data_IF_500733514351
#
_entry.id   IF_500733514351
#
_cell.length_a   1.000
_cell.length_b   1.000
_cell.length_c   1.000
_cell.angle_alpha   90.00
_cell.angle_beta   90.00
_cell.angle_gamma   90.00
#
_symmetry.space_group_name_H-M   'P 1'
#
loop_
_entity.id
_entity.type
_entity.pdbx_description
1 polymer ?
#
# COMPACT_ATOMS: atom_id res chain seq x y z
N UNK A 1 -10.37 38.24 16.87
CA UNK A 1 -11.75 38.14 16.55
C UNK A 1 -11.60 36.87 15.39
N UNK A 2 -12.97 35.54 16.09
CA UNK A 2 -12.62 34.69 14.95
C UNK A 2 -13.54 34.97 13.85
N UNK A 3 -13.19 34.46 12.79
CA UNK A 3 -13.85 34.70 11.14
C UNK A 3 -14.14 33.05 11.20
N UNK A 4 -15.20 32.99 11.54
CA UNK A 4 -15.88 31.67 10.58
C UNK A 4 -16.10 31.12 9.46
N UNK A 5 -15.46 32.49 8.55
CA UNK A 5 -15.65 31.90 6.59
C UNK A 5 -14.18 31.30 6.54
N UNK A 6 -13.08 32.32 7.16
CA UNK A 6 -11.84 32.20 6.95
C UNK A 6 -11.14 30.69 7.51
N UNK A 7 -9.96 30.39 6.64
CA UNK A 7 -9.20 29.51 6.90
C UNK A 7 -8.59 29.35 8.39
N UNK A 8 -8.70 28.56 9.42
CA UNK A 8 -7.93 28.77 10.45
C UNK A 8 -7.50 27.28 11.06
N UNK A 9 -6.70 27.36 12.41
CA UNK A 9 -6.32 25.78 13.23
C UNK A 9 -6.20 26.40 14.57
N UNK A 10 -7.54 24.92 15.05
CA UNK A 10 -7.37 25.08 16.66
C UNK A 10 -5.44 24.52 17.23
N UNK A 11 -4.48 24.38 16.66
CA UNK A 11 -3.25 24.08 17.06
C UNK A 11 -2.38 24.89 15.73
N UNK A 12 -2.14 25.44 15.63
CA UNK A 12 -1.25 26.58 15.05
C UNK A 12 0.37 25.46 14.44
N UNK A 13 0.94 25.11 15.52
CA UNK A 13 2.10 24.14 15.56
C UNK A 13 1.98 22.56 15.35
N UNK A 14 0.91 22.21 15.27
CA UNK A 14 0.02 20.67 14.72
C UNK A 14 -0.11 20.87 13.02
N UNK A 15 -0.79 22.33 12.89
CA UNK A 15 -0.97 22.38 11.16
C UNK A 15 0.36 22.48 10.14
N UNK A 16 1.13 24.06 11.11
CA UNK A 16 2.44 23.88 10.22
C UNK A 16 3.15 22.05 10.04
N UNK A 17 3.14 21.56 11.14
CA UNK A 17 3.81 20.04 10.87
C UNK A 17 3.40 19.74 10.06
N UNK A 18 2.14 19.43 9.83
CA UNK A 18 1.27 18.79 8.73
C UNK A 18 1.36 19.81 6.95
N UNK A 19 1.16 20.91 7.19
CA UNK A 19 1.79 21.56 6.13
C UNK A 19 3.06 21.42 5.28
N UNK A 20 4.16 21.10 6.39
CA UNK A 20 5.31 20.92 6.16
C UNK A 20 5.28 19.15 5.40
N UNK A 21 4.98 18.08 6.59
CA UNK A 21 4.71 17.00 5.52
C UNK A 21 4.04 17.03 3.92
N UNK A 22 2.89 17.78 3.94
CA UNK A 22 2.13 17.86 2.95
C UNK A 22 2.91 18.09 1.82
N UNK A 23 3.88 19.50 2.40
CA UNK A 23 4.80 20.22 0.88
C UNK A 23 5.90 19.03 0.76
N UNK A 24 6.61 18.09 1.81
CA UNK A 24 7.30 17.40 1.46
C UNK A 24 7.08 15.86 0.48
N UNK A 25 5.58 15.94 0.59
CA UNK A 25 5.03 14.86 -0.01
C UNK A 25 4.89 15.26 -1.21
N UNK A 26 4.37 16.36 -1.71
CA UNK A 26 4.55 16.70 -2.94
C UNK A 26 5.63 16.81 -3.72
N UNK A 27 6.21 17.33 -2.91
CA UNK A 27 7.72 18.05 -3.75
C UNK A 27 8.18 16.76 -4.09
N UNK A 28 8.25 14.99 -3.24
CA UNK A 28 8.71 13.72 -3.06
C UNK A 28 8.33 13.44 -4.44
N UNK A 29 6.70 13.36 -4.59
CA UNK A 29 5.59 13.19 -5.55
C UNK A 29 6.04 13.22 -6.99
N UNK A 30 6.52 14.48 -6.98
CA UNK A 30 7.01 15.15 -8.26
C UNK A 30 8.61 14.69 -8.82
N UNK A 31 9.44 14.75 -7.52
CA UNK A 31 10.86 14.55 -7.71
C UNK A 31 10.86 13.15 -8.26
N UNK A 32 10.14 11.75 -7.54
CA UNK A 32 9.99 10.59 -7.81
C UNK A 32 9.76 10.67 -9.23
N UNK A 33 8.58 11.72 -9.90
CA UNK A 33 7.84 11.06 -11.37
C UNK A 33 9.14 11.34 -12.44
N UNK A 34 9.52 12.83 -11.68
CA UNK A 34 10.37 13.41 -12.89
C UNK A 34 11.73 12.13 -12.58
N UNK A 35 12.45 11.61 -11.58
CA UNK A 35 13.43 11.14 -11.71
C UNK A 35 12.75 9.41 -12.64
N UNK A 36 11.65 8.94 -12.40
CA UNK A 36 11.36 7.81 -12.75
C UNK A 36 11.75 7.71 -14.75
N UNK A 37 10.88 9.02 -14.93
CA UNK A 37 10.88 9.47 -16.20
C UNK A 37 12.57 9.27 -17.04
N UNK A 38 13.45 9.42 -16.32
CA UNK A 38 15.24 9.54 -16.80
C UNK A 38 15.58 7.97 -17.29
N UNK A 39 16.31 7.99 -18.19
CA UNK A 39 16.94 6.90 -18.90
C UNK A 39 18.20 6.70 -17.82
N UNK A 40 18.10 5.46 -17.80
CA UNK A 40 19.94 5.16 -17.24
C UNK A 40 20.66 4.57 -18.24
N UNK A 41 21.87 4.77 -18.25
CA UNK A 41 22.87 4.79 -19.41
C UNK A 41 22.86 3.72 -20.34
N UNK A 42 22.73 2.73 -19.50
CA UNK A 42 22.50 1.06 -19.87
C UNK A 42 21.17 1.21 -21.26
N UNK A 43 20.14 2.33 -20.68
CA UNK A 43 19.02 2.13 -21.58
C UNK A 43 19.30 3.06 -23.03
N UNK A 44 19.98 4.39 -22.62
CA UNK A 44 20.25 5.34 -23.20
C UNK A 44 21.34 4.59 -25.00
N UNK A 45 22.01 3.89 -24.19
CA UNK A 45 22.89 2.79 -24.92
C UNK A 45 22.12 2.09 -25.89
N UNK A 46 21.07 1.44 -25.30
CA UNK A 46 20.17 0.16 -25.83
C UNK A 46 19.25 1.03 -26.82
N UNK A 47 18.62 2.58 -26.55
CA UNK A 47 17.75 3.11 -27.23
C UNK A 47 18.83 3.55 -28.77
N UNK A 48 19.95 3.99 -28.30
CA UNK A 48 20.83 4.24 -29.57
C UNK A 48 21.75 3.29 -30.54
N UNK A 49 21.34 1.91 -30.19
CA UNK A 49 21.58 0.39 -31.04
C UNK A 49 20.32 0.09 -31.70
N UNK A 50 19.28 0.27 -31.15
CA UNK A 50 18.03 -0.26 -31.52
C UNK A 50 16.94 0.71 -31.83
N UNK A 51 16.33 0.91 -33.10
CA UNK A 51 15.20 1.73 -33.28
C UNK A 51 13.71 1.61 -33.06
N UNK A 52 13.77 0.81 -31.60
CA UNK A 52 12.57 0.28 -31.27
C UNK A 52 12.69 0.84 -30.14
N UNK A 53 11.35 1.91 -30.04
CA UNK A 53 10.88 2.81 -29.14
C UNK A 53 10.80 2.17 -27.71
N UNK A 54 11.02 0.89 -27.39
CA UNK A 54 10.57 0.20 -26.43
C UNK A 54 11.77 -0.42 -25.09
N UNK A 55 11.86 -0.43 -23.83
CA UNK A 55 13.17 -1.22 -23.29
C UNK A 55 12.48 -2.30 -23.30
N UNK A 56 13.68 -3.63 -24.17
CA UNK A 56 13.67 -4.74 -24.06
C UNK A 56 13.06 -5.36 -22.66
N UNK A 57 12.59 -4.61 -21.61
CA UNK A 57 13.07 -5.49 -20.42
C UNK A 57 11.36 -4.69 -19.65
N UNK A 58 10.49 -4.30 -20.66
CA UNK A 58 9.16 -4.62 -20.07
C UNK A 58 8.89 -3.11 -18.66
N UNK A 59 10.08 -2.75 -17.78
CA UNK A 59 9.69 -2.11 -17.22
C UNK A 59 11.02 -0.63 -17.65
N UNK A 60 10.97 0.50 -16.73
CA UNK A 60 11.87 0.98 -16.79
C UNK A 60 12.87 0.45 -15.22
N UNK A 61 14.13 0.58 -15.93
CA UNK A 61 15.52 0.71 -14.75
C UNK A 61 15.33 1.07 -13.40
N UNK A 62 15.48 2.48 -12.80
CA UNK A 62 14.58 3.08 -12.26
C UNK A 62 13.28 2.69 -11.54
N UNK A 63 11.98 2.21 -12.08
CA UNK A 63 10.66 1.99 -11.23
C UNK A 63 11.54 0.68 -11.00
N UNK A 64 12.43 -0.26 -11.85
CA UNK A 64 12.55 -1.97 -11.34
C UNK A 64 13.65 -2.04 -9.96
N UNK A 65 14.44 -0.45 -9.87
CA UNK A 65 15.05 -0.62 -8.62
C UNK A 65 14.39 -0.55 -7.40
N UNK A 66 13.29 0.65 -7.61
CA UNK A 66 12.68 1.17 -6.44
C UNK A 66 11.93 -0.66 -6.01
N UNK A 67 11.19 -0.91 -6.91
CA UNK A 67 10.38 -2.35 -6.95
C UNK A 67 11.23 -2.91 -6.23
N UNK A 68 12.51 -3.60 -6.64
CA UNK A 68 13.43 -4.50 -5.94
C UNK A 68 14.12 -4.00 -4.48
N UNK A 69 14.45 -2.71 -4.18
CA UNK A 69 14.79 -1.91 -2.92
C UNK A 69 13.40 -2.24 -1.81
N UNK A 70 12.45 -2.06 -2.22
CA UNK A 70 10.66 -2.06 -1.30
C UNK A 70 10.88 -3.93 -1.10
N UNK A 71 10.66 -4.49 -2.46
CA UNK A 71 10.10 -5.83 -2.30
C UNK A 71 11.11 -6.18 -1.45
N UNK A 72 12.69 -5.70 -1.42
CA UNK A 72 13.96 -6.48 -0.14
C UNK A 72 13.33 -5.54 1.21
N UNK A 73 13.39 -4.47 1.22
CA UNK A 73 13.22 -4.35 2.45
C UNK A 73 11.60 -4.45 2.95
N UNK A 74 10.79 -5.10 2.36
CA UNK A 74 9.41 -5.74 2.73
C UNK A 74 9.85 -6.90 3.31
N UNK A 75 10.58 -8.23 2.19
CA UNK A 75 10.81 -9.38 3.00
C UNK A 75 11.69 -9.14 4.40
N UNK A 76 12.67 -8.30 3.84
CA UNK A 76 13.44 -8.12 5.64
C UNK A 76 12.29 -7.78 6.81
N UNK A 77 11.38 -7.08 6.49
CA UNK A 77 10.77 -6.40 7.54
C UNK A 77 9.97 -7.57 7.74
N UNK A 78 9.37 -8.35 7.16
CA UNK A 78 8.27 -9.24 6.90
C UNK A 78 9.61 -10.64 7.83
N UNK A 79 10.59 -10.42 7.63
CA UNK A 79 11.21 -12.21 8.16
C UNK A 79 10.99 -11.43 10.19
N UNK A 80 11.97 -10.26 9.94
CA UNK A 80 12.32 -9.91 11.54
C UNK A 80 10.86 -9.73 12.42
N UNK A 81 9.37 -9.12 11.18
CA UNK A 81 8.48 -9.11 12.55
C UNK A 81 7.87 -10.79 12.68
N UNK A 82 8.36 -11.21 11.72
CA UNK A 82 7.79 -12.76 12.05
C UNK A 82 8.61 -13.51 12.92
N UNK A 83 9.68 -13.08 13.20
CA UNK A 83 10.68 -13.93 14.40
C UNK A 83 10.25 -12.94 15.83
N UNK A 84 9.86 -11.91 15.26
CA UNK A 84 9.30 -10.90 16.42
C UNK A 84 8.27 -11.40 17.50
N UNK A 85 7.38 -11.79 16.23
CA UNK A 85 6.35 -12.45 16.63
C UNK A 85 6.34 -13.88 17.54
N UNK A 86 7.04 -14.92 16.50
CA UNK A 86 7.81 -15.79 17.42
C UNK A 86 8.11 -15.97 18.36
N UNK A 87 8.49 -15.26 18.82
CA UNK A 87 9.73 -14.65 20.34
C UNK A 87 8.73 -13.91 21.62
N UNK A 88 7.45 -13.61 20.73
CA UNK A 88 6.94 -12.61 21.74
C UNK A 88 6.96 -11.39 22.44
N UNK A 89 8.51 -11.11 21.16
CA UNK A 89 8.86 -9.67 21.72
C UNK A 89 7.74 -8.37 21.55
N UNK A 90 7.85 -7.76 22.74
CA UNK A 90 7.57 -6.16 22.59
C UNK A 90 8.46 -5.18 21.73
N UNK A 91 9.73 -5.67 21.64
CA UNK A 91 10.35 -4.57 21.50
C UNK A 91 10.75 -4.41 19.85
N UNK A 92 10.23 -3.27 19.57
CA UNK A 92 10.50 -2.46 17.93
C UNK A 92 11.94 -2.94 17.54
N UNK A 93 12.44 -3.61 16.65
CA UNK A 93 13.36 -4.16 16.09
C UNK A 93 14.45 -4.82 17.16
N UNK A 94 13.83 -5.10 17.80
CA UNK A 94 14.68 -5.85 19.04
C UNK A 94 15.21 -5.03 20.09
N UNK A 95 15.03 -3.49 19.76
CA UNK A 95 15.88 -2.28 20.13
C UNK A 95 14.63 -1.44 21.74
N UNK A 96 13.59 -1.12 20.97
CA UNK A 96 13.05 0.16 21.50
C UNK A 96 12.08 -0.52 22.03
N UNK A 97 11.59 -1.01 23.22
CA UNK A 97 9.64 -0.57 23.95
C UNK A 97 8.93 0.28 23.48
N UNK A 98 7.76 0.28 23.04
CA UNK A 98 7.25 1.96 22.47
C UNK A 98 6.66 1.94 23.36
N UNK A 99 6.36 3.51 24.03
CA UNK A 99 5.39 3.56 25.04
C UNK A 99 3.87 3.66 25.30
N UNK A 100 3.46 3.57 23.63
CA UNK A 100 2.10 3.26 23.53
C UNK A 100 2.14 1.83 23.14
N UNK A 101 1.22 1.02 23.97
CA UNK A 101 0.55 -0.14 23.38
C UNK A 101 2.17 -0.88 23.63
N UNK A 102 2.95 -1.13 24.93
CA UNK A 102 3.85 -2.02 24.91
C UNK A 102 4.28 -3.30 24.81
N UNK A 103 2.86 -4.18 24.21
CA UNK A 103 2.78 -5.42 24.15
C UNK A 103 3.12 -6.37 23.16
N UNK A 104 3.41 -7.00 23.41
CA UNK A 104 3.95 -7.90 21.97
C UNK A 104 2.91 -8.24 21.00
N UNK A 105 2.01 -8.37 20.62
CA UNK A 105 0.51 -8.48 20.14
C UNK A 105 0.77 -7.02 19.40
N UNK A 106 0.73 -6.20 19.77
CA UNK A 106 0.12 -4.76 19.51
C UNK A 106 1.46 -4.00 18.23
N UNK A 107 2.81 -4.76 18.21
CA UNK A 107 3.90 -4.56 18.21
C UNK A 107 4.24 -5.54 16.48
N UNK A 108 4.48 -4.98 15.04
CA UNK A 108 5.38 -5.39 14.28
C UNK A 108 6.25 -5.34 13.19
N UNK A 109 7.53 -5.56 13.53
CA UNK A 109 8.84 -5.33 13.17
C UNK A 109 9.39 -3.64 13.58
N UNK A 110 9.35 -3.02 12.57
CA UNK A 110 9.41 -1.04 13.33
C UNK A 110 8.03 -0.70 13.86
N UNK A 111 7.06 -1.22 13.58
CA UNK A 111 5.55 -0.77 13.58
C UNK A 111 5.10 -0.72 15.20
N UNK A 112 5.33 0.28 16.20
CA UNK A 112 3.99 0.10 17.19
C UNK A 112 3.14 -0.56 17.26
N UNK A 113 2.20 -0.47 15.32
CA UNK A 113 1.02 -0.96 15.79
C UNK A 113 0.65 -1.80 14.33
N UNK A 114 0.34 -3.03 14.78
CA UNK A 114 -0.07 -4.09 13.87
C UNK A 114 -0.37 -3.86 12.96
N UNK A 115 -1.71 -2.99 12.30
CA UNK A 115 -1.86 -2.91 11.26
C UNK A 115 -1.37 -1.85 10.54
N UNK A 116 -0.67 -1.17 10.95
CA UNK A 116 0.29 -0.34 10.09
C UNK A 116 1.19 -1.15 9.42
N UNK A 117 1.89 -2.33 9.73
CA UNK A 117 2.56 -2.76 9.34
C UNK A 117 2.21 -4.17 8.59
N UNK A 118 0.64 -4.44 8.58
CA UNK A 118 0.16 -5.41 7.92
C UNK A 118 -0.27 -4.03 6.56
N UNK A 119 -0.50 -3.07 6.79
CA UNK A 119 -0.83 -2.53 5.48
C UNK A 119 0.41 -2.03 4.49
N UNK A 120 1.64 -1.72 5.40
CA UNK A 120 2.76 -1.66 4.47
C UNK A 120 3.12 -2.67 3.91
N UNK A 121 3.10 -3.97 4.64
CA UNK A 121 3.56 -4.91 3.43
C UNK A 121 1.66 -5.00 2.28
N UNK A 122 0.76 -5.02 2.88
CA UNK A 122 -0.22 -4.92 1.71
C UNK A 122 0.16 -4.02 0.53
N UNK A 123 1.19 -2.75 0.40
CA UNK A 123 1.17 -2.13 -0.38
C UNK A 123 2.57 -2.71 -1.29
N UNK A 124 3.35 -3.55 -0.81
CA UNK A 124 4.58 -3.98 -1.23
C UNK A 124 4.72 -5.35 -2.10
N UNK A 125 3.32 -6.38 -1.28
CA UNK A 125 3.55 -7.89 -1.90
C UNK A 125 3.12 -7.99 -3.17
N UNK A 126 1.84 -6.68 -3.60
CA UNK A 126 1.22 -7.21 -4.73
C UNK A 126 1.85 -6.35 -6.17
N UNK A 127 3.06 -5.21 -5.79
CA UNK A 127 3.76 -5.09 -6.64
C UNK A 127 4.65 -5.61 -7.32
N UNK A 128 5.48 -6.26 -6.16
CA UNK A 128 6.79 -7.41 -6.25
C UNK A 128 6.01 -8.58 -7.10
N UNK A 129 4.96 -9.04 -7.11
CA UNK A 129 4.44 -10.42 -7.79
C UNK A 129 3.43 -9.78 -9.03
N UNK A 130 3.22 -8.45 -9.47
CA UNK A 130 3.29 -7.79 -10.85
C UNK A 130 3.99 -7.68 -11.41
N UNK A 131 5.73 -7.10 -10.76
CA UNK A 131 6.97 -7.17 -11.57
C UNK A 131 7.49 -8.57 -11.45
N UNK A 132 7.79 -9.44 -11.18
CA UNK A 132 7.57 -11.15 -10.96
C UNK A 132 6.94 -11.77 -12.18
N UNK A 133 5.17 -11.28 -12.98
CA UNK A 133 4.44 -11.82 -13.89
C UNK A 133 5.25 -10.91 -15.06
N UNK A 134 5.84 -9.75 -15.18
CA UNK A 134 6.21 -9.33 -16.10
C UNK A 134 7.68 -9.77 -16.56
N UNK A 135 8.43 -9.86 -15.67
CA UNK A 135 9.58 -11.02 -16.19
C UNK A 135 9.30 -11.87 -16.15
N UNK A 136 8.67 -13.07 -16.09
CA UNK A 136 8.18 -14.28 -16.24
C UNK A 136 7.61 -14.31 -17.60
N UNK A 137 7.04 -13.63 -17.84
CA UNK A 137 6.70 -13.35 -19.55
C UNK A 137 7.79 -13.08 -20.62
N UNK A 138 9.12 -11.94 -19.96
CA UNK A 138 10.03 -12.20 -21.50
C UNK A 138 10.98 -13.21 -21.10
N UNK A 139 10.95 -13.34 -21.83
CA UNK A 139 12.18 -14.62 -22.39
C UNK A 139 13.23 -14.44 -22.45
N UNK A 140 14.07 -15.40 -21.65
CA UNK A 140 15.55 -14.98 -21.69
C UNK A 140 16.70 -13.54 -21.35
N UNK A 141 15.67 -12.61 -20.59
CA UNK A 141 16.18 -11.10 -19.98
C UNK A 141 16.61 -11.65 -18.51
N UNK A 142 16.26 -12.26 -17.99
CA UNK A 142 16.30 -12.28 -16.59
C UNK A 142 16.77 -13.48 -16.03
N UNK A 143 17.69 -14.33 -15.69
CA UNK A 143 17.87 -15.57 -15.09
C UNK A 143 17.39 -15.61 -13.72
N UNK A 144 17.04 -16.88 -13.42
CA UNK A 144 16.35 -17.23 -11.77
C UNK A 144 16.28 -16.38 -10.54
N UNK A 145 17.09 -15.32 -10.96
CA UNK A 145 16.60 -14.30 -9.62
C UNK A 145 15.44 -13.64 -9.94
N UNK A 146 14.72 -13.40 -10.74
CA UNK A 146 13.10 -12.91 -10.87
C UNK A 146 12.14 -13.59 -9.56
N UNK A 147 12.49 -15.18 -9.68
CA UNK A 147 12.03 -15.63 -8.85
C UNK A 147 12.02 -15.39 -7.16
N UNK A 148 13.09 -14.56 -6.91
CA UNK A 148 13.15 -14.05 -5.46
C UNK A 148 11.68 -13.07 -5.67
N UNK A 149 11.40 -12.31 -6.15
CA UNK A 149 10.14 -11.13 -6.14
C UNK A 149 8.54 -12.34 -5.86
N UNK A 150 9.15 -13.51 -6.33
CA UNK A 150 8.01 -14.41 -6.03
C UNK A 150 7.61 -14.43 -4.51
N UNK A 151 9.43 -15.21 -3.94
CA UNK A 151 8.95 -15.45 -2.88
C UNK A 151 9.44 -14.34 -1.36
N UNK A 152 9.39 -13.32 -2.00
CA UNK A 152 9.20 -12.34 -0.73
C UNK A 152 8.02 -11.73 -1.34
N UNK A 153 7.39 -11.63 -2.28
CA UNK A 153 5.46 -11.30 -1.66
C UNK A 153 4.94 -12.70 -1.51
N UNK A 154 5.34 -14.23 -1.50
CA UNK A 154 4.84 -14.85 -0.58
C UNK A 154 5.15 -14.92 1.13
N UNK A 155 6.45 -14.48 1.40
CA UNK A 155 6.86 -14.34 3.01
C UNK A 155 5.95 -12.95 3.31
N UNK A 156 5.82 -11.59 2.47
CA UNK A 156 5.27 -10.67 2.88
C UNK A 156 3.56 -10.65 2.89
N UNK A 157 3.12 -11.16 2.44
CA UNK A 157 1.41 -11.88 2.14
C UNK A 157 1.55 -12.66 3.23
N UNK A 158 2.02 -13.43 3.55
CA UNK A 158 2.01 -14.63 5.04
C UNK A 158 2.27 -13.27 6.32
N UNK A 159 3.47 -12.57 6.10
CA UNK A 159 3.40 -12.18 7.41
C UNK A 159 2.44 -10.96 7.49
N UNK A 160 1.52 -10.63 6.85
CA UNK A 160 0.36 -9.79 6.97
C UNK A 160 -0.67 -10.81 7.61
N UNK A 161 -0.97 -11.95 7.84
CA UNK A 161 -1.68 -13.22 8.23
C UNK A 161 -0.83 -13.16 10.10
N UNK A 162 0.53 -13.03 9.93
CA UNK A 162 1.38 -13.05 11.02
C UNK A 162 1.22 -12.31 12.13
N UNK A 163 0.76 -10.80 11.25
CA UNK A 163 0.27 -9.35 12.22
C UNK A 163 -0.62 -9.30 12.86
N UNK A 164 -1.30 -10.54 12.65
CA UNK A 164 -2.68 -10.34 13.48
C UNK A 164 -4.11 -8.96 13.89
N UNK A 165 -3.94 -8.44 12.51
CA UNK A 165 -4.24 -7.22 12.26
C UNK A 165 -5.47 -7.75 11.65
N UNK A 166 -6.80 -7.74 11.67
CA UNK A 166 -8.21 -8.06 11.02
C UNK A 166 -8.37 -7.19 9.83
N UNK A 167 -8.48 -5.87 9.72
CA UNK A 167 -7.99 -4.99 8.65
C UNK A 167 -7.23 -5.54 7.49
N UNK A 168 -6.01 -5.49 7.89
CA UNK A 168 -4.47 -6.40 6.68
C UNK A 168 -5.07 -6.83 6.36
N UNK A 169 -5.43 -8.41 6.68
CA UNK A 169 -5.85 -9.65 6.84
C UNK A 169 -6.58 -9.64 5.23
N UNK A 170 -7.70 -8.87 6.01
CA UNK A 170 -9.14 -8.63 4.47
C UNK A 170 -8.61 -8.20 3.38
N UNK A 171 -8.15 -6.87 3.85
CA UNK A 171 -7.14 -6.48 2.31
C UNK A 171 -6.76 -7.13 1.58
N UNK A 172 -5.65 -8.37 2.90
CA UNK A 172 -4.88 -8.91 1.83
C UNK A 172 -5.53 -9.91 1.27
N UNK A 173 -6.58 -10.85 1.65
CA UNK A 173 -7.18 -11.80 1.28
C UNK A 173 -8.28 -11.10 -0.49
N UNK A 174 -8.43 -9.91 0.00
CA UNK A 174 -8.95 -9.26 -1.01
C UNK A 174 -8.18 -9.26 -2.54
N UNK A 175 -7.03 -8.65 -2.24
CA UNK A 175 -5.82 -8.09 -3.34
C UNK A 175 -5.76 -10.08 -3.71
N UNK A 176 -5.27 -11.05 -2.57
CA UNK A 176 -5.43 -12.25 -2.94
C UNK A 176 -6.00 -12.75 -4.59
N UNK A 177 -6.95 -12.96 -3.91
CA UNK A 177 -8.09 -13.71 -4.40
C UNK A 177 -8.23 -12.50 -5.52
N UNK A 178 -8.05 -11.34 -5.61
CA UNK A 178 -8.19 -10.71 -7.33
C UNK A 178 -6.88 -11.12 -7.99
N UNK A 179 -5.86 -11.40 -7.46
CA UNK A 179 -4.35 -11.54 -8.17
C UNK A 179 -5.01 -12.82 -8.69
N UNK A 180 -4.76 -14.31 -7.98
CA UNK A 180 -5.19 -15.31 -8.26
C UNK A 180 -5.84 -15.39 -9.46
N UNK A 181 -7.55 -14.75 -9.56
CA UNK A 181 -8.24 -14.70 -10.50
C UNK A 181 -8.10 -14.42 -11.78
N UNK A 182 -6.81 -13.35 -11.88
CA UNK A 182 -5.98 -12.25 -12.66
C UNK A 182 -4.96 -13.35 -13.63
N UNK A 183 -4.35 -13.62 -12.60
CA UNK A 183 -3.22 -14.58 -13.07
C UNK A 183 -3.65 -15.74 -13.83
N UNK A 184 -4.06 -16.53 -13.25
CA UNK A 184 -4.97 -17.69 -13.37
C UNK A 184 -5.91 -17.53 -14.75
N UNK A 185 -6.49 -16.36 -15.19
CA UNK A 185 -7.64 -15.90 -16.11
C UNK A 185 -6.60 -15.68 -17.65
N UNK A 186 -5.22 -15.27 -16.78
CA UNK A 186 -4.27 -14.89 -18.23
C UNK A 186 -3.69 -15.87 -18.98
N UNK A 187 -3.51 -16.86 -17.82
CA UNK A 187 -2.88 -17.93 -18.42
C UNK A 187 -3.72 -18.35 -19.66
N UNK A 188 -4.75 -18.76 -18.84
CA UNK A 188 -6.25 -19.54 -19.77
C UNK A 188 -5.89 -19.11 -21.28
N UNK A 189 -6.38 -17.79 -21.34
CA UNK A 189 -5.86 -16.85 -22.42
C UNK A 189 -4.86 -16.96 -23.28
N UNK A 190 -3.89 -17.15 -22.54
CA UNK A 190 -2.23 -17.00 -23.50
C UNK A 190 -2.17 -18.75 -23.78
N UNK A 191 -2.75 -19.70 -22.95
CA UNK A 191 -2.85 -21.04 -23.81
C UNK A 191 -3.66 -21.34 -24.53
N UNK A 192 -5.23 -20.72 -24.71
CA UNK A 192 -5.93 -20.68 -25.79
C UNK A 192 -5.58 -19.65 -27.14
N UNK A 193 -4.60 -18.79 -27.03
CA UNK A 193 -4.05 -18.37 -27.97
C UNK A 193 -2.77 -18.60 -28.38
N UNK A 194 -2.64 -19.99 -27.87
CA UNK A 194 -0.91 -20.38 -28.23
C UNK A 194 0.12 -19.75 -28.38
N UNK A 195 -0.01 -18.60 -27.44
CA UNK A 195 1.29 -17.69 -26.96
C UNK A 195 1.59 -18.15 -25.59
N UNK A 196 1.58 -19.46 -25.39
CA UNK A 196 2.58 -20.23 -24.50
C UNK A 196 2.46 -21.27 -24.90
N UNK A 197 3.74 -22.13 -24.48
CA UNK A 197 3.99 -23.81 -25.05
C UNK A 197 3.20 -24.36 -23.69
N UNK A 198 2.66 -25.25 -23.59
CA UNK A 198 1.75 -26.10 -22.45
C UNK A 198 2.63 -26.07 -21.03
N UNK A 199 3.79 -26.61 -21.52
CA UNK A 199 5.03 -26.66 -20.22
C UNK A 199 5.19 -25.16 -19.70
N UNK A 200 5.37 -24.63 -20.35
CA UNK A 200 5.53 -22.63 -19.38
C UNK A 200 4.30 -22.16 -18.90
N UNK A 201 2.94 -22.72 -19.19
CA UNK A 201 1.70 -23.02 -18.25
C UNK A 201 1.67 -23.73 -17.33
N UNK A 202 2.30 -24.64 -17.31
CA UNK A 202 2.40 -25.35 -15.83
C UNK A 202 3.11 -25.07 -15.11
N UNK A 203 4.43 -24.72 -15.63
CA UNK A 203 5.20 -24.79 -14.84
C UNK A 203 5.08 -23.15 -13.56
N UNK A 204 4.36 -22.10 -14.56
CA UNK A 204 3.56 -21.24 -14.09
C UNK A 204 2.80 -20.90 -12.88
N UNK A 205 1.95 -22.17 -13.06
CA UNK A 205 0.48 -22.48 -12.71
C UNK A 205 1.68 -23.48 -11.50
N UNK A 206 2.12 -24.05 -10.99
CA UNK A 206 3.56 -25.16 -10.43
C UNK A 206 3.50 -23.99 -9.13
N UNK A 207 4.48 -22.42 -9.97
CA UNK A 207 4.91 -21.42 -8.77
C UNK A 207 3.96 -20.77 -8.28
N UNK A 208 2.61 -20.73 -8.90
CA UNK A 208 1.24 -19.93 -8.44
C UNK A 208 0.87 -20.69 -7.15
N UNK A 209 0.76 -22.17 -7.63
CA UNK A 209 0.55 -22.64 -6.45
C UNK A 209 1.70 -23.31 -5.00
N UNK A 210 2.79 -23.35 -5.62
CA UNK A 210 3.56 -23.08 -4.60
C UNK A 210 3.84 -21.22 -3.84
N UNK A 211 3.17 -20.47 -4.52
CA UNK A 211 3.35 -19.08 -3.80
C UNK A 211 2.04 -19.36 -2.86
N UNK A 212 1.10 -19.98 -3.12
CA UNK A 212 -0.47 -19.92 -2.24
C UNK A 212 -0.09 -20.98 -1.07
N UNK A 213 0.73 -22.04 -1.26
CA UNK A 213 1.43 -23.36 -0.73
C UNK A 213 2.01 -22.38 0.67
N UNK A 214 3.18 -21.89 0.34
CA UNK A 214 3.87 -20.57 1.54
C UNK A 214 3.04 -20.00 1.93
N UNK A 215 1.92 -19.12 1.03
CA UNK A 215 1.46 -18.38 2.19
C UNK A 215 0.35 -19.11 3.05
N UNK A 216 -0.37 -20.50 2.57
CA UNK A 216 -1.41 -20.68 3.68
C UNK A 216 -0.16 -21.61 4.78
N UNK A 217 1.30 -21.77 4.52
CA UNK A 217 1.64 -22.65 5.36
C UNK A 217 2.32 -22.04 6.71
N UNK A 218 3.02 -20.89 5.85
CA UNK A 218 3.69 -20.12 6.60
C UNK A 218 2.42 -18.97 7.81
N UNK A 219 1.24 -18.51 6.41
CA UNK A 219 0.38 -17.64 7.28
C UNK A 219 -1.13 -18.21 8.72
N UNK A 220 -1.23 -19.22 7.87
CA UNK A 220 -1.88 -20.22 8.73
C UNK A 220 -1.25 -21.35 9.85
N UNK A 221 0.08 -21.58 9.18
CA UNK A 221 0.95 -22.43 10.79
C UNK A 221 0.96 -21.05 11.83
N UNK A 222 1.53 -19.77 11.48
CA UNK A 222 2.04 -18.81 12.40
C UNK A 222 0.89 -18.12 12.78
N UNK A 223 0.46 -18.03 11.58
CA UNK A 223 -0.24 -16.40 12.14
C UNK A 223 -1.42 -17.05 12.29
N UNK A 224 -2.22 -18.19 12.16
CA UNK A 224 -3.79 -18.26 12.73
C UNK A 224 -3.86 -18.34 13.96
N UNK A 225 -2.83 -18.79 14.62
CA UNK A 225 -3.14 -18.78 16.53
C UNK A 225 -3.24 -17.27 16.96
N UNK A 226 -2.84 -16.29 16.49
CA UNK A 226 -2.77 -15.18 16.73
C UNK A 226 -3.89 -14.57 16.22
N UNK A 227 -4.13 -14.54 14.52
CA UNK A 227 -5.01 -14.23 14.09
C UNK A 227 -6.79 -14.64 14.67
N UNK A 228 -7.03 -15.86 14.32
CA UNK A 228 -8.46 -16.46 14.60
C UNK A 228 -9.15 -15.93 16.20
N UNK A 229 -8.70 -15.91 17.36
CA UNK A 229 -9.08 -15.15 18.23
C UNK A 229 -9.48 -13.79 18.17
N UNK A 230 -8.60 -13.04 17.28
CA UNK A 230 -9.32 -11.92 16.70
C UNK A 230 -10.42 -11.65 15.86
N UNK A 231 -10.15 -12.70 14.93
CA UNK A 231 -11.65 -12.27 14.20
C UNK A 231 -13.01 -13.19 15.00
N UNK A 232 -12.81 -13.85 15.79
CA UNK A 232 -14.02 -14.11 16.77
C UNK A 232 -14.47 -12.79 17.21
N UNK A 233 -13.45 -12.14 17.49
CA UNK A 233 -13.87 -10.92 18.17
C UNK A 233 -13.73 -9.44 17.19
N UNK A 234 -14.37 -9.83 15.79
CA UNK A 234 -14.19 -9.11 14.75
C UNK A 234 -15.55 -7.76 15.00
N UNK A 235 -16.42 -8.24 15.46
CA UNK A 235 -17.99 -7.58 15.90
C UNK A 235 -17.52 -6.27 16.80
N UNK A 236 -17.12 -7.34 18.38
CA UNK A 236 -16.59 -5.86 18.98
C UNK A 236 -15.79 -4.97 18.36
N UNK A 237 -14.73 -5.25 17.38
CA UNK A 237 -13.45 -4.27 17.29
C UNK A 237 -14.55 -3.50 16.31
N UNK A 238 -15.21 -3.54 15.44
CA UNK A 238 -15.81 -2.63 14.22
C UNK A 238 -17.08 -1.81 15.34
N UNK A 239 -17.62 -2.49 16.17
CA UNK A 239 -18.39 -1.54 17.05
C UNK A 239 -17.61 -0.81 17.75
N UNK A 240 -16.68 -0.75 18.47
CA UNK A 240 -15.87 0.10 18.66
C UNK A 240 -15.39 1.24 18.31
N UNK A 241 -14.57 0.93 17.08
CA UNK A 241 -14.25 2.06 15.71
C UNK A 241 -15.63 2.27 15.62
N UNK A 242 -16.70 1.64 15.60
CA UNK A 242 -17.90 2.86 14.62
C UNK A 242 -18.58 3.74 15.79
N UNK A 243 -18.15 3.06 17.05
CA UNK A 243 -18.52 4.21 18.71
C UNK A 243 -17.75 5.33 18.03
N UNK A 244 -16.62 5.45 18.35
CA UNK A 244 -15.87 6.30 18.19
C UNK A 244 -15.44 7.45 16.93
N UNK A 245 -16.21 7.07 15.84
CA UNK A 245 -16.30 7.36 14.36
C UNK A 245 -17.48 8.38 14.51
N UNK A 246 -18.74 7.51 15.37
CA UNK A 246 -20.01 8.35 15.84
C UNK A 246 -20.12 9.56 16.45
N UNK A 247 -18.91 9.26 17.70
CA UNK A 247 -18.95 10.20 18.63
C UNK A 247 -17.87 11.46 17.85
N UNK A 248 -16.93 11.29 16.77
CA UNK A 248 -16.26 12.10 16.16
C UNK A 248 -17.15 13.35 15.14
N UNK A 249 -18.22 12.25 14.67
CA UNK A 249 -19.07 12.83 13.35
C UNK A 249 -19.33 14.39 13.64
N UNK A 250 -19.90 14.81 14.88
CA UNK A 250 -20.32 16.40 15.02
C UNK A 250 -19.09 17.21 14.43
N UNK A 251 -17.86 17.23 15.03
CA UNK A 251 -16.95 17.80 14.16
C UNK A 251 -17.15 18.23 12.71
N UNK A 252 -17.72 17.50 12.18
CA UNK A 252 -17.14 17.00 10.73
C UNK A 252 -18.39 17.77 10.17
N UNK A 253 -19.57 18.56 11.16
CA UNK A 253 -20.56 19.38 11.25
C UNK A 253 -20.52 20.66 11.59
N UNK A 254 -19.92 20.48 12.69
CA UNK A 254 -18.96 21.89 13.11
C UNK A 254 -17.92 22.48 12.84
N UNK A 255 -17.38 22.15 11.67
CA UNK A 255 -16.34 22.34 10.81
C UNK A 255 -16.39 21.94 9.09
N UNK A 256 -17.37 22.22 8.56
CA UNK A 256 -17.73 22.10 7.30
C UNK A 256 -16.85 22.14 6.13
N UNK A 257 -16.42 23.58 6.29
CA UNK A 257 -15.50 24.07 5.11
C UNK A 257 -14.22 23.87 5.10
N UNK A 258 -13.61 24.48 5.94
CA UNK A 258 -11.83 24.20 6.17
C UNK A 258 -11.38 23.21 7.46
N UNK A 259 -12.68 22.78 8.17
CA UNK A 259 -12.16 21.89 8.95
C UNK A 259 -11.56 22.32 10.37
N UNK A 260 -10.95 21.59 11.24
CA UNK A 260 -10.59 22.27 12.60
C UNK A 260 -9.04 22.90 12.38
N UNK A 261 -8.08 22.58 11.33
CA UNK A 261 -6.94 22.52 10.83
C UNK A 261 -6.40 21.13 10.77
N UNK A 262 -5.40 20.75 10.07
CA UNK A 262 -4.44 19.68 9.61
C UNK A 262 -3.88 19.20 10.90
N UNK A 263 -3.94 18.10 11.58
CA UNK A 263 -3.37 17.57 12.56
C UNK A 263 -3.99 18.21 14.00
N UNK A 264 -5.16 18.37 14.12
CA UNK A 264 -5.72 19.16 15.38
C UNK A 264 -6.59 18.13 15.89
N UNK A 265 -6.90 17.04 15.27
CA UNK A 265 -7.89 16.06 15.76
C UNK A 265 -8.14 15.57 16.88
N UNK A 266 -6.30 14.81 17.31
CA UNK A 266 -6.37 14.58 18.93
C UNK A 266 -6.98 15.84 19.70
N UNK A 267 -6.37 17.15 19.85
CA UNK A 267 -6.78 18.01 20.82
C UNK A 267 -8.08 18.78 20.88
N UNK A 268 -8.69 18.54 19.57
CA UNK A 268 -10.15 18.81 19.43
C UNK A 268 -10.85 18.12 19.59
N UNK A 269 -10.72 16.84 19.33
CA UNK A 269 -11.70 15.47 19.89
C UNK A 269 -11.37 15.52 21.73
N UNK A 270 -10.97 15.95 22.40
CA UNK A 270 -10.81 16.18 23.61
C UNK A 270 -12.65 17.05 24.15
N UNK A 271 -13.02 17.87 23.55
CA UNK A 271 -14.18 18.83 23.99
C UNK A 271 -15.71 17.71 23.25
N UNK A 272 -15.19 16.79 22.51
CA UNK A 272 -16.43 15.51 21.86
C UNK A 272 -16.46 14.49 22.83
N UNK A 273 -15.51 14.49 23.90
CA UNK A 273 -15.97 12.86 24.75
C UNK A 273 -16.82 13.54 25.70
N UNK A 274 -17.76 12.05 25.76
CA UNK A 274 -18.78 12.05 27.06
C UNK A 274 -18.41 12.70 28.20
N UNK A 275 -17.55 11.79 29.05
CA UNK A 275 -16.82 12.34 29.69
C UNK A 275 -15.03 11.56 29.39
N UNK A 276 -14.56 12.52 30.36
CA UNK A 276 -13.27 12.26 31.17
C UNK A 276 -11.82 10.93 30.90
N UNK A 277 -12.95 9.90 31.41
CA UNK A 277 -12.83 8.51 31.31
C UNK A 277 -12.73 7.40 29.75
N UNK A 278 -13.03 8.47 29.08
CA UNK A 278 -13.69 7.87 27.15
C UNK A 278 -12.38 8.13 26.72
N UNK A 279 -11.79 7.21 26.09
CA UNK A 279 -10.52 6.79 25.58
C UNK A 279 -10.31 8.01 24.93
N UNK A 280 -8.84 8.49 24.52
CA UNK A 280 -8.51 9.46 24.02
C UNK A 280 -7.53 9.51 22.53
N UNK A 281 -8.47 9.33 21.84
CA UNK A 281 -7.53 8.77 20.24
C UNK A 281 -6.19 10.08 19.91
N UNK A 282 -5.16 9.57 19.61
CA UNK A 282 -4.04 10.32 18.62
C UNK A 282 -4.67 10.64 17.28
N UNK A 283 -5.36 9.22 16.84
CA UNK A 283 -5.54 9.49 15.40
C UNK A 283 -7.00 8.74 15.30
N UNK A 284 -8.38 9.13 14.59
CA UNK A 284 -9.44 8.27 14.27
C UNK A 284 -8.83 7.19 13.67
N UNK A 285 -9.74 6.16 13.95
CA UNK A 285 -9.50 5.10 12.97
C UNK A 285 -10.70 4.65 11.81
N UNK A 286 -10.35 5.76 11.47
CA UNK A 286 -11.33 6.42 9.82
C UNK A 286 -10.64 7.71 9.11
N UNK A 287 -9.17 7.18 8.76
CA UNK A 287 -8.65 8.55 8.13
C UNK A 287 -9.25 9.94 7.26
N UNK A 288 -10.70 8.86 6.48
CA UNK A 288 -12.04 9.73 5.86
C UNK A 288 -12.43 11.23 6.53
N UNK A 289 -12.85 10.59 7.74
CA UNK A 289 -13.52 11.42 8.27
C UNK A 289 -12.61 12.10 9.30
N UNK A 290 -10.92 11.67 9.66
CA UNK A 290 -10.62 12.76 10.09
C UNK A 290 -9.85 13.53 9.19
N UNK A 291 -9.72 13.17 7.99
CA UNK A 291 -9.33 14.24 7.02
C UNK A 291 -10.36 15.33 6.83
N UNK A 292 -11.81 14.72 6.47
CA UNK A 292 -13.35 15.54 7.18
C UNK A 292 -12.87 16.69 8.01
N UNK A 293 -12.62 16.09 9.41
CA UNK A 293 -12.47 16.80 10.43
C UNK A 293 -11.59 18.26 10.51
N UNK A 294 -9.97 17.44 9.84
CA UNK A 294 -9.04 18.59 9.76
C UNK A 294 -8.70 19.23 8.70
N UNK A 295 -9.62 19.26 7.29
CA UNK A 295 -8.88 19.58 6.49
C UNK A 295 -10.59 20.11 5.64
N UNK A 296 -11.90 20.41 6.27
CA UNK A 296 -13.04 20.51 5.91
C UNK A 296 -13.27 20.12 4.47
N UNK A 297 -14.55 20.11 3.92
CA UNK A 297 -14.90 19.68 2.27
C UNK A 297 -14.11 20.01 1.80
N UNK A 298 -13.31 21.41 1.16
CA UNK A 298 -12.33 21.38 0.39
C UNK A 298 -10.85 20.60 0.51
N UNK A 299 -10.52 20.29 1.44
CA UNK A 299 -9.50 19.94 1.99
C UNK A 299 -9.43 17.86 1.49
N UNK A 300 -10.87 17.50 1.63
CA UNK A 300 -11.20 16.10 1.65
C UNK A 300 -11.03 16.14 -0.02
N UNK A 301 -12.18 17.32 -0.73
CA UNK A 301 -12.37 17.00 -2.06
C UNK A 301 -10.91 17.46 -2.84
N UNK A 302 -9.87 18.31 -2.47
CA UNK A 302 -8.74 18.07 -2.62
C UNK A 302 -7.90 17.01 -3.71
N UNK A 303 -8.23 16.47 -1.97
CA UNK A 303 -7.51 14.75 -1.83
C UNK A 303 -8.05 13.93 -3.07
N UNK A 304 -9.45 14.03 -3.06
CA UNK A 304 -10.30 12.87 -3.55
C UNK A 304 -9.78 13.11 -5.47
N UNK A 305 -9.80 14.20 -5.67
CA UNK A 305 -10.04 14.94 -7.19
C UNK A 305 -8.31 13.95 -7.25
N UNK A 306 -7.21 14.53 -6.34
CA UNK A 306 -6.04 13.80 -6.61
C UNK A 306 -5.96 13.12 -7.13
N UNK A 307 -6.65 11.56 -5.88
CA UNK A 307 -6.74 10.17 -6.08
C UNK A 307 -7.44 9.79 -7.41
N UNK A 308 -8.70 10.42 -8.02
CA UNK A 308 -9.73 10.33 -9.01
C UNK A 308 -8.88 10.04 -10.67
N UNK A 309 -7.37 11.48 -10.22
CA UNK A 309 -6.95 11.86 -11.45
C UNK A 309 -5.88 10.38 -11.65
N UNK A 310 -5.07 10.08 -10.45
CA UNK A 310 -4.05 9.27 -10.35
C UNK A 310 -5.04 7.91 -10.75
N UNK A 311 -5.63 7.42 -10.41
CA UNK A 311 -6.04 6.26 -10.75
C UNK A 311 -7.08 6.57 -12.66
N UNK A 312 -7.32 7.28 -12.95
CA UNK A 312 -7.84 7.35 -13.78
C UNK A 312 -6.43 7.82 -15.28
N UNK A 313 -5.44 7.86 -14.52
CA UNK A 313 -4.42 8.62 -15.08
C UNK A 313 -4.01 7.37 -15.95
N UNK A 314 -3.78 6.13 -16.08
CA UNK A 314 -3.61 4.69 -17.08
C UNK A 314 -4.02 5.09 -18.26
N UNK A 315 -5.50 5.43 -18.05
CA UNK A 315 -6.53 6.11 -19.29
C UNK A 315 -5.86 6.61 -20.47
N UNK A 316 -4.92 7.78 -20.18
CA UNK A 316 -4.37 8.80 -20.36
C UNK A 316 -3.06 8.55 -20.69
N UNK A 317 -2.91 8.94 -22.58
CA UNK A 317 -1.20 9.22 -22.97
C UNK A 317 -0.43 9.47 -22.03
N UNK A 318 0.95 8.80 -21.92
CA UNK A 318 1.63 8.47 -21.05
C UNK A 318 3.60 8.38 -21.36
N UNK A 319 4.69 8.52 -20.82
CA UNK A 319 5.59 7.79 -21.19
C UNK A 319 6.16 6.89 -21.16
N UNK A 320 5.45 5.83 -20.36
CA UNK A 320 6.12 4.78 -19.66
C UNK A 320 4.91 3.47 -20.26
N UNK A 321 5.15 2.86 -21.23
CA UNK A 321 4.04 1.77 -22.04
C UNK A 321 4.21 0.63 -21.47
N UNK A 322 3.71 0.17 -20.47
CA UNK A 322 3.48 -1.18 -19.53
C UNK A 322 2.12 -2.14 -19.90
N UNK A 323 2.41 -3.62 -19.67
CA UNK A 323 1.35 -4.18 -19.66
C UNK A 323 0.52 -3.83 -18.51
N UNK A 324 -0.98 -4.05 -18.78
CA UNK A 324 -2.12 -3.68 -18.17
C UNK A 324 -1.96 -4.54 -16.52
N UNK A 325 -1.77 -5.48 -16.66
CA UNK A 325 -1.70 -6.98 -15.66
C UNK A 325 -0.86 -6.16 -14.45
N UNK A 326 0.22 -5.26 -14.47
CA UNK A 326 1.55 -4.63 -13.72
C UNK A 326 0.53 -3.75 -12.73
N UNK A 327 -0.14 -2.81 -13.94
CA UNK A 327 -0.58 -1.45 -13.37
C UNK A 327 -1.95 -2.02 -12.60
N UNK A 328 -2.98 -3.21 -12.73
CA UNK A 328 -3.78 -3.91 -11.71
C UNK A 328 -3.17 -4.14 -10.21
N UNK A 329 -2.15 -4.59 -10.74
CA UNK A 329 -0.91 -4.87 -9.18
C UNK A 329 -0.91 -3.80 -8.51
N UNK A 330 -0.96 -2.94 -8.94
CA UNK A 330 -0.76 -1.35 -8.35
C UNK A 330 -1.75 -0.80 -7.99
N UNK A 331 -2.14 -0.90 -8.57
CA UNK A 331 -3.76 -0.63 -7.75
C UNK A 331 -4.76 -1.03 -7.66
N UNK A 332 -4.59 -2.35 -7.14
CA UNK A 332 -5.19 -3.48 -5.51
C UNK A 332 -4.22 -2.64 -4.79
N UNK A 333 -2.67 -2.39 -4.79
CA UNK A 333 -1.54 -2.02 -3.74
C UNK A 333 -2.43 -1.05 -2.96
N UNK A 334 -2.90 0.21 -3.93
CA UNK A 334 -3.23 1.22 -3.74
C UNK A 334 -4.92 1.44 -2.84
N UNK A 335 -5.55 0.77 -3.89
CA UNK A 335 -7.09 -0.03 -3.52
C UNK A 335 -7.15 -0.27 -2.35
N UNK A 336 -6.51 -0.80 -1.49
CA UNK A 336 -6.08 -1.75 -0.87
C UNK A 336 -6.48 -0.56 0.52
N UNK A 337 -5.05 0.33 0.59
CA UNK A 337 -4.80 0.92 1.39
C UNK A 337 -6.00 1.97 1.51
N UNK A 338 -6.56 2.61 0.61
CA UNK A 338 -7.65 3.55 0.70
C UNK A 338 -8.91 2.95 1.05
N UNK A 339 -9.26 1.77 0.82
CA UNK A 339 -10.20 1.07 2.18
C UNK A 339 -9.79 0.51 3.10
N UNK A 340 -8.71 -0.04 3.78
CA UNK A 340 -8.05 0.01 4.99
C UNK A 340 -8.36 1.55 5.89
N UNK A 341 -8.34 2.16 4.91
CA UNK A 341 -8.37 4.04 5.60
C UNK A 341 -9.58 4.26 6.08
N UNK A 342 -10.32 3.57 5.92
CA UNK A 342 -11.98 3.82 6.12
C UNK A 342 -12.27 2.80 7.50
N UNK A 343 -11.45 2.24 7.99
CA UNK A 343 -11.69 1.48 9.14
C UNK A 343 -10.30 1.22 10.15
N UNK A 344 -9.43 2.06 9.77
CA UNK A 344 -7.91 2.19 10.26
C UNK A 344 -7.57 3.69 10.00
N UNK A 345 -6.23 4.31 10.14
CA UNK A 345 -5.23 5.53 9.40
C UNK A 345 -3.92 5.26 9.05
N UNK A 346 -3.86 4.16 8.44
CA UNK A 346 -3.06 4.35 7.84
C UNK A 346 -1.98 5.41 6.84
N UNK A 347 -2.79 6.70 6.48
CA UNK A 347 -2.00 7.80 6.21
C UNK A 347 -1.45 8.79 7.40
N UNK A 348 -1.96 8.42 8.45
CA UNK A 348 -0.91 8.80 9.59
C UNK A 348 0.26 8.45 9.53
N UNK A 349 0.82 7.44 9.14
CA UNK A 349 1.84 7.08 8.94
C UNK A 349 2.82 6.98 8.01
N UNK A 350 4.04 7.65 8.70
CA UNK A 350 5.20 8.49 7.53
C UNK A 350 5.10 7.45 6.20
N UNK A 351 6.09 6.00 7.00
CA UNK A 351 6.39 5.19 6.07
C UNK A 351 5.23 4.57 5.07
N UNK A 352 3.98 4.40 5.34
CA UNK A 352 3.04 3.68 4.78
C UNK A 352 2.79 5.10 3.52
N UNK A 353 2.37 6.14 3.83
CA UNK A 353 1.57 7.38 3.19
C UNK A 353 3.13 7.59 2.08
N UNK A 354 4.29 7.44 2.46
CA UNK A 354 5.23 7.78 1.64
C UNK A 354 5.11 6.59 0.18
N UNK A 355 5.27 5.32 0.89
CA UNK A 355 5.17 4.42 -0.36
C UNK A 355 4.25 4.75 -1.04
N UNK A 356 2.73 4.67 -0.78
CA UNK A 356 1.88 5.14 -1.23
C UNK A 356 1.90 6.28 -2.41
N UNK A 357 2.55 7.27 -1.57
CA UNK A 357 3.16 8.16 -2.95
C UNK A 357 4.19 8.11 -3.97
N UNK A 358 4.86 7.33 -3.71
CA UNK A 358 5.83 6.35 -4.44
C UNK A 358 5.11 6.00 -5.86
N UNK A 359 4.13 5.03 -5.00
CA UNK A 359 3.36 4.10 -5.87
C UNK A 359 2.39 5.63 -7.40
N UNK A 360 1.69 6.44 -6.27
CA UNK A 360 1.03 7.48 -6.98
C UNK A 360 1.94 7.67 -7.94
N UNK A 361 3.10 7.93 -7.99
CA UNK A 361 4.24 8.79 -8.60
C UNK A 361 4.26 7.65 -9.79
N UNK A 362 4.86 6.60 -9.46
CA UNK A 362 5.06 5.54 -10.80
C UNK A 362 4.01 5.35 -11.48
N UNK A 363 2.72 5.48 -10.81
CA UNK A 363 1.25 5.08 -11.77
C UNK A 363 0.72 6.26 -12.28
N UNK A 364 1.69 7.28 -12.21
CA UNK A 364 1.19 8.89 -13.04
C UNK A 364 1.68 8.99 -14.42
N UNK A 365 2.76 8.00 -14.38
CA UNK A 365 3.76 8.44 -15.55
C UNK A 365 3.46 7.18 -16.81
N UNK A 366 2.57 5.98 -16.11
CA UNK A 366 2.38 4.46 -16.71
C UNK A 366 0.96 4.66 -17.80
N UNK A 367 0.91 4.24 -19.21
CA UNK A 367 0.25 4.18 -19.86
C UNK A 367 0.05 2.81 -20.65
N UNK A 368 -1.19 3.13 -21.04
CA UNK A 368 -1.90 1.35 -22.08
C UNK A 368 -0.42 1.43 -22.80
N UNK A 369 0.11 0.33 -23.04
CA UNK A 369 0.34 -0.45 -24.49
C UNK A 369 -0.18 -0.76 -24.87
N UNK A 370 -0.47 0.02 -26.36
CA UNK A 370 -1.71 -0.18 -27.55
C UNK A 370 -1.37 -1.70 -28.19
N UNK A 371 -2.27 -2.26 -28.60
CA UNK A 371 -2.11 -3.79 -28.62
C UNK A 371 -1.31 -4.02 -30.22
N UNK A 372 -1.58 -2.85 -30.65
CA UNK A 372 -0.49 -2.76 -32.13
C UNK A 372 0.54 -3.41 -32.19
N UNK A 373 1.40 -3.50 -30.86
CA UNK A 373 3.15 -3.10 -30.99
C UNK A 373 3.66 -4.58 -30.78
N UNK A 374 2.66 -5.19 -30.01
CA UNK A 374 3.10 -7.33 -29.85
C UNK A 374 2.76 -7.93 -31.10
N UNK A 375 3.00 -7.68 -31.83
CA UNK A 375 2.76 -8.82 -33.15
C UNK A 375 4.14 -9.16 -34.18
N UNK A 376 5.17 -9.28 -33.05
CA UNK A 376 6.41 -10.27 -33.54
C UNK A 376 6.62 -11.50 -31.90
#
# INVERSE_FOLDING_TARGET
>A
MHIKWLPHSYDKNSSLNALLRCVALVLSFWAISDWVMGMSKKEEQSYGRSNLSLPRYGLPERVRRVIWLLATNGLVLAIEGAIQRALNSPKLLFMVTPTVHPFAEAVFGPFAYRSNAAQYLNLLWPVALGMWWVYHRIRGAYRTSHHYLLFAAAVMCAAVFITGSRGGFLVAVMILTTALLVLGSSFIVLIIKKRISMYSGSLALWLIAGFVAVVCFIGGGLGWKVLWPRLQQIEDGFANRAEFTRLARPLAHDFPLFGTGPGTFEHVFQFYRPNPDTYWPAQLHNDWLELRITMGAVGTASVAVGLILIFLRWFLPGPIRVGWRFVLFMLLALTGCVIHARFDFPFQIYSVVFVFVIWCAILSNLARTSYRAIST
#
